data_IF_524578152528
#
_entry.id   IF_524578152528
#
_cell.length_a   1.000
_cell.length_b   1.000
_cell.length_c   1.000
_cell.angle_alpha   90.00
_cell.angle_beta   90.00
_cell.angle_gamma   90.00
#
_symmetry.space_group_name_H-M   'P 1'
#
loop_
_entity.id
_entity.type
_entity.pdbx_description
1 polymer ?
#
# COMPACT_ATOMS: atom_id res chain seq x y z
N UNK A 1 -2.57 -36.16 17.90
CA UNK A 1 -1.64 -34.55 18.37
C UNK A 1 -0.32 -34.59 18.82
N UNK A 2 -0.12 -35.25 19.91
CA UNK A 2 1.11 -35.14 20.24
C UNK A 2 2.59 -35.28 19.24
N UNK A 3 2.52 -36.23 18.56
CA UNK A 3 3.12 -36.70 17.62
C UNK A 3 4.04 -35.14 16.80
N UNK A 4 2.76 -34.54 15.71
CA UNK A 4 2.58 -33.33 14.94
C UNK A 4 2.99 -32.16 15.72
N UNK A 5 2.45 -31.93 17.16
CA UNK A 5 3.13 -30.89 17.33
C UNK A 5 4.62 -31.33 18.16
N UNK A 6 4.95 -32.56 18.23
CA UNK A 6 6.76 -32.36 18.75
C UNK A 6 7.86 -32.17 16.93
N UNK A 7 7.24 -32.26 16.10
CA UNK A 7 7.68 -32.43 15.21
C UNK A 7 7.51 -30.84 14.82
N UNK A 8 6.37 -30.44 14.84
CA UNK A 8 6.35 -28.47 14.77
C UNK A 8 7.28 -28.03 15.56
N UNK A 9 7.53 -28.13 16.83
CA UNK A 9 8.38 -27.47 17.73
C UNK A 9 9.55 -27.73 17.33
N UNK A 10 10.25 -29.24 16.77
CA UNK A 10 11.43 -29.07 16.54
C UNK A 10 11.57 -28.25 15.39
N UNK A 11 10.85 -28.21 14.21
CA UNK A 11 10.65 -27.20 13.16
C UNK A 11 11.03 -25.94 13.47
N UNK A 12 10.32 -25.26 14.57
CA UNK A 12 10.37 -24.02 14.80
C UNK A 12 11.35 -23.53 15.18
N UNK A 13 12.14 -24.79 16.27
CA UNK A 13 13.14 -24.61 16.57
C UNK A 13 14.92 -24.22 16.20
N UNK A 14 14.45 -25.13 14.36
CA UNK A 14 15.28 -24.99 13.50
C UNK A 14 15.67 -23.52 12.94
N UNK A 15 14.31 -22.90 12.44
CA UNK A 15 13.50 -22.05 11.46
C UNK A 15 14.23 -20.56 12.24
N UNK A 16 14.61 -20.83 13.59
CA UNK A 16 14.59 -19.71 14.37
C UNK A 16 16.52 -19.43 14.14
N UNK A 17 17.10 -20.40 13.74
CA UNK A 17 18.52 -19.78 13.24
C UNK A 17 18.57 -19.52 11.94
N UNK A 18 17.70 -19.41 11.08
CA UNK A 18 17.63 -19.82 9.59
C UNK A 18 17.66 -17.86 8.84
N UNK A 19 18.77 -18.03 8.68
CA UNK A 19 19.44 -16.43 8.17
C UNK A 19 18.30 -15.64 7.39
N UNK A 20 17.61 -16.07 6.52
CA UNK A 20 16.93 -15.93 5.80
C UNK A 20 15.33 -15.58 6.35
N UNK A 21 15.14 -15.49 7.46
CA UNK A 21 14.04 -15.52 8.14
C UNK A 21 14.44 -14.24 8.29
N UNK A 22 15.46 -14.44 9.16
CA UNK A 22 16.21 -12.89 10.02
C UNK A 22 16.43 -11.53 8.73
N UNK A 23 16.81 -11.93 7.64
CA UNK A 23 17.02 -11.62 6.63
C UNK A 23 15.73 -10.48 6.30
N UNK A 24 14.43 -11.41 6.01
CA UNK A 24 12.96 -10.89 5.38
C UNK A 24 12.65 -10.12 6.40
N UNK A 25 12.84 -10.49 7.88
CA UNK A 25 12.41 -9.22 8.96
C UNK A 25 13.35 -7.76 8.97
N UNK A 26 14.40 -7.81 8.51
CA UNK A 26 15.30 -6.73 8.43
C UNK A 26 14.89 -5.98 7.46
N UNK A 27 14.70 -6.52 5.88
CA UNK A 27 13.92 -5.73 5.19
C UNK A 27 12.75 -5.65 5.33
N UNK A 28 12.05 -5.86 6.15
CA UNK A 28 10.19 -5.35 6.42
C UNK A 28 10.02 -4.23 7.46
N UNK A 29 11.19 -4.54 8.26
CA UNK A 29 11.68 -3.50 9.40
C UNK A 29 12.52 -2.31 8.39
N UNK A 30 12.67 -2.21 7.70
CA UNK A 30 13.51 -0.78 6.79
C UNK A 30 12.65 -1.21 5.84
N UNK A 31 11.63 -1.70 5.26
CA UNK A 31 10.60 -1.11 4.57
C UNK A 31 9.45 -0.28 5.32
N UNK A 32 9.48 -0.76 6.31
CA UNK A 32 8.41 0.01 7.40
C UNK A 32 9.17 1.08 7.91
N UNK A 33 10.54 1.68 8.06
CA UNK A 33 11.06 2.70 8.66
C UNK A 33 10.87 3.70 7.16
N UNK A 34 11.01 3.04 6.13
CA UNK A 34 11.47 4.05 5.12
C UNK A 34 10.20 4.34 4.28
N UNK A 35 8.85 3.46 4.63
CA UNK A 35 7.84 3.99 4.30
C UNK A 35 7.20 5.45 4.12
N UNK A 36 7.37 6.32 5.59
CA UNK A 36 7.56 7.65 5.46
C UNK A 36 7.85 8.46 4.67
N UNK A 37 9.39 7.70 4.74
CA UNK A 37 9.97 8.74 3.40
C UNK A 37 9.70 8.26 1.95
N UNK A 38 9.58 7.31 1.87
CA UNK A 38 8.79 7.22 0.54
C UNK A 38 7.41 7.30 0.26
N UNK A 39 6.51 7.38 1.05
CA UNK A 39 5.50 8.37 1.18
C UNK A 39 5.21 9.98 0.83
N UNK A 40 6.29 10.66 1.59
CA UNK A 40 6.52 11.99 1.07
C UNK A 40 7.43 12.39 0.09
N UNK A 41 8.38 11.75 -0.57
CA UNK A 41 8.77 11.12 -2.28
C UNK A 41 7.81 11.06 -3.05
N UNK A 42 7.22 10.44 -2.74
CA UNK A 42 5.68 9.76 -3.92
C UNK A 42 4.69 10.89 -3.67
N UNK A 43 4.44 11.83 -2.86
CA UNK A 43 3.48 12.95 -2.48
C UNK A 43 3.97 13.45 -3.13
N UNK A 44 5.08 14.07 -2.93
CA UNK A 44 6.02 15.58 -3.50
C UNK A 44 5.87 15.40 -4.98
N UNK A 45 5.39 13.83 -5.81
CA UNK A 45 5.73 13.83 -7.17
C UNK A 45 4.23 14.19 -7.85
N UNK A 46 3.11 13.76 -6.62
CA UNK A 46 1.83 13.81 -7.49
C UNK A 46 1.27 15.09 -6.70
N UNK A 47 1.70 15.30 -5.68
CA UNK A 47 0.60 16.67 -5.17
C UNK A 47 1.93 17.39 -4.64
N UNK A 48 3.05 18.20 -5.52
CA UNK A 48 3.80 18.85 -5.06
C UNK A 48 3.62 20.06 -4.58
N UNK A 49 2.17 20.42 -4.11
CA UNK A 49 1.77 21.94 -3.04
C UNK A 49 1.53 21.18 -2.15
N UNK A 50 1.45 20.51 -1.56
CA UNK A 50 1.26 19.94 -0.31
C UNK A 50 2.22 19.54 0.11
N UNK A 51 3.53 19.88 -0.27
CA UNK A 51 5.03 19.99 0.70
C UNK A 51 5.76 21.31 0.13
N UNK A 52 5.12 22.14 -0.77
CA UNK A 52 5.49 23.31 -1.18
C UNK A 52 5.57 24.42 -0.39
N UNK A 53 5.47 24.42 1.25
CA UNK A 53 6.44 25.51 2.39
C UNK A 53 7.68 25.54 1.91
N UNK A 54 8.18 25.45 1.17
CA UNK A 54 9.77 25.64 1.23
C UNK A 54 9.81 26.58 -0.46
N UNK A 55 9.21 26.61 -1.45
CA UNK A 55 9.06 26.71 -2.79
C UNK A 55 8.35 27.60 -2.96
N UNK A 56 8.57 29.79 -3.00
CA UNK A 56 7.68 30.40 -2.91
C UNK A 56 7.61 30.80 -4.34
N UNK A 57 6.55 30.74 -5.08
CA UNK A 57 5.76 30.73 -6.56
C UNK A 57 5.56 32.67 -6.68
N UNK A 58 6.59 32.98 -7.35
CA UNK A 58 6.48 34.59 -7.31
C UNK A 58 5.01 34.93 -8.88
N UNK A 59 4.28 35.32 -8.75
CA UNK A 59 3.16 35.40 -9.29
C UNK A 59 2.83 37.35 -9.98
N UNK A 60 3.16 36.93 -11.25
CA UNK A 60 3.13 38.60 -12.41
C UNK A 60 1.97 38.96 -12.46
N UNK A 61 1.16 39.52 -11.61
CA UNK A 61 -0.10 40.37 -11.92
C UNK A 61 -0.36 41.45 -12.66
N UNK A 62 -1.14 41.31 -13.50
CA UNK A 62 -1.74 42.61 -14.49
C UNK A 62 -3.35 42.81 -14.85
N UNK A 63 -3.04 43.76 -15.11
CA UNK A 63 -4.57 44.32 -15.39
C UNK A 63 -5.09 45.44 -14.56
N UNK A 64 -6.69 45.65 -14.66
CA UNK A 64 -7.38 46.67 -13.84
C UNK A 64 -7.70 46.29 -12.57
N UNK A 65 -7.83 44.93 -12.59
CA UNK A 65 -8.06 44.38 -11.00
C UNK A 65 -7.08 43.80 -10.39
N UNK A 66 -5.43 43.89 -10.65
CA UNK A 66 -4.54 43.38 -10.19
C UNK A 66 -4.33 43.65 -8.55
N UNK A 67 -4.93 45.05 -8.03
CA UNK A 67 -4.53 45.97 -6.85
C UNK A 67 -5.85 44.47 -5.84
N UNK A 68 -7.01 43.88 -6.45
CA UNK A 68 -7.68 43.02 -5.67
C UNK A 68 -7.21 41.68 -5.64
N UNK A 69 -6.18 41.03 -6.36
CA UNK A 69 -5.72 39.78 -6.77
C UNK A 69 -4.28 39.56 -5.41
N UNK A 70 -3.24 40.97 -5.84
CA UNK A 70 -1.86 40.84 -5.10
C UNK A 70 -2.47 40.27 -3.63
N UNK A 71 -3.26 41.35 -2.81
CA UNK A 71 -3.46 41.34 -1.33
C UNK A 71 -3.17 39.49 -1.20
N UNK A 72 -4.61 38.71 -2.05
CA UNK A 72 -4.89 37.44 -1.38
C UNK A 72 -4.01 36.06 -1.74
N UNK A 73 -2.70 36.79 -2.90
CA UNK A 73 -1.50 36.15 -3.44
C UNK A 73 -0.79 36.19 -2.09
N UNK A 74 -0.46 37.48 -1.20
CA UNK A 74 0.54 37.47 -0.62
C UNK A 74 -0.01 37.22 1.18
N UNK A 75 -1.40 36.95 1.57
CA UNK A 75 -1.85 36.59 2.25
C UNK A 75 -1.33 34.90 2.57
N UNK A 76 -0.77 34.28 1.81
CA UNK A 76 -0.51 32.87 1.99
C UNK A 76 0.72 32.78 2.04
N UNK A 77 2.01 32.06 2.75
CA UNK A 77 3.03 31.31 3.12
C UNK A 77 3.43 30.73 1.49
N UNK A 78 3.91 30.64 1.26
CA UNK A 78 4.53 29.86 -0.29
C UNK A 78 4.16 31.17 -1.60
N UNK A 79 3.30 31.79 -1.66
CA UNK A 79 3.04 32.77 -2.24
C UNK A 79 3.79 34.52 -2.37
N UNK A 80 4.12 34.44 -3.29
CA UNK A 80 4.43 36.30 -4.02
C UNK A 80 3.92 37.37 -4.97
N UNK A 81 3.21 37.92 -4.69
CA UNK A 81 2.55 38.94 -5.84
C UNK A 81 3.72 39.87 -6.30
N UNK A 82 3.96 40.14 -7.89
CA UNK A 82 4.25 41.21 -8.28
C UNK A 82 4.09 41.94 -9.22
N UNK A 83 3.63 43.17 -8.54
CA UNK A 83 2.63 43.83 -9.57
C UNK A 83 3.05 44.82 -10.96
N UNK A 84 2.33 44.62 -11.77
CA UNK A 84 3.31 45.11 -13.16
C UNK A 84 1.85 46.16 -14.20
N UNK A 85 2.34 47.15 -13.95
CA UNK A 85 1.74 47.82 -15.00
C UNK A 85 1.79 47.66 -16.46
N UNK A 86 2.02 46.98 -17.07
CA UNK A 86 2.46 46.69 -18.13
C UNK A 86 2.28 44.97 -18.28
N UNK A 87 1.40 44.31 -19.48
CA UNK A 87 1.23 42.87 -19.51
C UNK A 87 2.99 42.64 -20.43
N UNK A 88 3.08 43.23 -21.23
CA UNK A 88 4.52 43.15 -22.21
C UNK A 88 5.25 42.93 -21.16
N UNK A 89 5.66 43.43 -19.76
CA UNK A 89 7.02 43.57 -18.61
C UNK A 89 6.77 42.60 -17.66
N UNK A 90 5.64 41.79 -17.47
CA UNK A 90 5.34 40.92 -16.58
C UNK A 90 6.06 39.88 -17.53
N UNK A 91 5.43 39.15 -19.22
CA UNK A 91 5.48 38.28 -20.08
C UNK A 91 7.41 38.64 -19.67
N UNK A 92 7.58 39.56 -20.55
CA UNK A 92 9.34 39.78 -20.79
C UNK A 92 10.25 39.16 -19.50
N UNK A 93 9.88 39.16 -17.72
CA UNK A 93 10.48 39.00 -16.84
C UNK A 93 10.40 37.17 -16.75
N UNK A 94 8.87 37.02 -16.70
CA UNK A 94 8.42 35.21 -17.11
C UNK A 94 9.59 34.57 -17.84
N UNK A 95 9.53 35.17 -19.15
CA UNK A 95 10.32 34.34 -19.92
C UNK A 95 11.95 34.42 -20.04
N UNK A 96 12.32 35.74 -18.93
CA UNK A 96 14.18 35.35 -17.89
C UNK A 96 13.96 33.93 -17.37
N UNK A 97 12.77 33.79 -16.65
CA UNK A 97 12.69 33.10 -15.31
C UNK A 97 12.63 33.74 -14.39
N UNK A 98 12.16 35.13 -14.40
CA UNK A 98 12.67 36.04 -12.98
C UNK A 98 11.12 35.55 -11.93
N UNK A 99 9.91 35.78 -12.71
CA UNK A 99 8.76 35.07 -12.37
C UNK A 99 8.23 33.79 -12.94
N UNK A 100 7.59 33.14 -12.07
CA UNK A 100 6.97 31.96 -12.42
C UNK A 100 5.49 31.69 -13.16
N UNK A 101 4.80 32.63 -13.14
CA UNK A 101 3.49 33.06 -13.65
C UNK A 101 2.86 34.03 -13.67
N UNK A 102 2.48 34.05 -14.73
CA UNK A 102 1.39 35.67 -15.33
C UNK A 102 0.49 35.65 -15.18
N UNK A 103 -0.63 36.28 -14.28
CA UNK A 103 -2.22 36.39 -13.92
C UNK A 103 -2.39 37.45 -14.88
N UNK A 104 -3.74 37.42 -15.24
CA UNK A 104 -3.64 38.97 -16.20
C UNK A 104 -5.27 38.83 -15.37
N UNK A 105 -6.21 39.67 -14.75
CA UNK A 105 -7.30 40.12 -14.24
C UNK A 105 -7.91 41.06 -14.89
N UNK A 106 -9.21 40.69 -15.66
CA UNK A 106 -10.04 42.12 -16.08
C UNK A 106 -11.55 41.93 -15.93
N UNK A 107 -11.91 43.11 -15.37
CA UNK A 107 -13.13 42.97 -14.64
C UNK A 107 -14.03 43.53 -15.88
N UNK A 108 -15.03 42.76 -16.52
CA UNK A 108 -16.19 42.47 -17.21
C UNK A 108 -17.64 43.73 -17.53
N UNK A 109 -17.86 44.34 -17.79
CA UNK A 109 -18.91 44.90 -17.95
C UNK A 109 -19.90 44.42 -16.58
N UNK A 110 -20.20 43.71 -16.79
CA UNK A 110 -21.22 42.42 -16.05
C UNK A 110 -21.17 42.46 -14.36
N UNK A 111 -19.70 42.95 -14.15
CA UNK A 111 -18.85 42.84 -12.80
C UNK A 111 -18.24 41.40 -12.87
N UNK A 112 -18.16 40.64 -13.75
CA UNK A 112 -17.71 39.07 -13.73
C UNK A 112 -16.01 39.53 -13.17
N UNK A 113 -15.45 39.27 -12.61
CA UNK A 113 -13.70 39.35 -12.95
C UNK A 113 -13.15 37.63 -13.66
N UNK A 114 -13.15 38.15 -15.19
CA UNK A 114 -11.88 37.06 -15.55
C UNK A 114 -10.44 36.94 -15.87
N UNK A 115 -9.91 35.99 -15.11
CA UNK A 115 -8.25 35.85 -15.10
C UNK A 115 -8.20 35.13 -15.86
N UNK A 116 -6.97 35.20 -16.66
CA UNK A 116 -5.95 34.87 -17.68
C UNK A 116 -4.62 34.36 -16.86
N UNK A 117 -4.03 32.94 -16.94
CA UNK A 117 -3.32 32.63 -16.47
C UNK A 117 -2.31 31.98 -17.37
N UNK A 118 -1.08 32.68 -17.31
CA UNK A 118 -0.22 31.86 -18.50
C UNK A 118 1.29 31.18 -17.25
N UNK A 119 1.51 29.96 -17.49
CA UNK A 119 2.66 29.18 -16.85
C UNK A 119 3.48 28.30 -17.97
N UNK A 120 4.62 28.50 -17.18
CA UNK A 120 5.74 27.67 -17.88
C UNK A 120 5.41 26.30 -18.97
N UNK A 121 5.85 26.04 -19.81
CA UNK A 121 6.13 24.62 -21.03
C UNK A 121 7.27 23.91 -20.07
N UNK A 122 6.48 22.65 -20.00
CA UNK A 122 7.55 21.96 -19.52
C UNK A 122 7.00 20.40 -18.13
N UNK A 123 7.96 19.77 -17.73
CA UNK A 123 7.77 18.92 -17.29
C UNK A 123 7.09 18.54 -15.35
N UNK A 124 8.02 19.12 -14.40
CA UNK A 124 7.76 19.28 -13.38
C UNK A 124 7.49 20.68 -12.53
N UNK A 125 8.09 21.47 -13.16
CA UNK A 125 7.76 22.98 -13.00
C UNK A 125 6.57 23.25 -13.12
N UNK A 126 5.84 22.89 -14.17
CA UNK A 126 4.82 23.04 -15.00
C UNK A 126 3.82 22.78 -13.74
N UNK A 127 3.57 21.58 -13.69
CA UNK A 127 2.72 20.84 -13.04
C UNK A 127 2.95 21.38 -11.56
N UNK A 128 3.84 21.90 -11.12
CA UNK A 128 3.53 23.38 -9.76
C UNK A 128 2.96 24.04 -9.63
N UNK A 129 3.30 24.77 -11.10
CA UNK A 129 3.20 26.32 -10.61
C UNK A 129 1.39 26.28 -11.01
N UNK A 130 1.04 25.41 -12.26
CA UNK A 130 -0.63 25.30 -12.43
C UNK A 130 -1.51 25.05 -11.30
N UNK A 131 -0.78 23.90 -10.87
CA UNK A 131 -1.14 23.57 -8.92
C UNK A 131 -1.31 24.85 -8.33
N UNK A 132 -0.43 26.04 -8.04
CA UNK A 132 -0.62 26.81 -7.64
C UNK A 132 -0.95 27.80 -7.88
N UNK A 133 -1.15 28.31 -9.25
CA UNK A 133 -2.20 29.30 -9.48
C UNK A 133 -3.70 28.74 -9.72
N UNK A 134 -4.15 27.56 -9.52
CA UNK A 134 -5.35 26.78 -9.08
C UNK A 134 -5.85 27.59 -7.80
N UNK A 135 -4.99 27.37 -7.17
CA UNK A 135 -4.96 28.27 -5.12
C UNK A 135 -5.37 29.04 -5.20
N UNK A 136 -4.58 29.91 -5.97
CA UNK A 136 -4.89 31.53 -5.91
C UNK A 136 -5.85 31.43 -6.44
N UNK A 137 -6.33 31.22 -7.89
CA UNK A 137 -7.77 31.24 -8.41
C UNK A 137 -8.95 30.85 -7.62
N UNK A 138 -8.93 29.40 -6.74
CA UNK A 138 -9.89 29.56 -5.60
C UNK A 138 -9.90 30.18 -4.47
N UNK A 139 -8.52 30.89 -4.08
CA UNK A 139 -8.84 31.79 -3.02
C UNK A 139 -9.34 33.13 -3.69
N UNK A 140 -9.38 33.79 -4.79
CA UNK A 140 -9.52 34.55 -5.40
C UNK A 140 -11.16 34.66 -5.66
N UNK A 141 -11.50 33.41 -6.10
CA UNK A 141 -13.11 33.14 -6.14
C UNK A 141 -13.64 33.56 -4.66
N UNK A 142 -13.22 32.66 -3.85
CA UNK A 142 -13.62 32.73 -2.43
C UNK A 142 -14.30 34.31 -2.03
N UNK A 143 -12.91 35.07 -1.82
CA UNK A 143 -13.12 36.43 -1.66
C UNK A 143 -14.13 37.14 -2.41
N UNK A 144 -14.05 36.74 -4.27
CA UNK A 144 -15.24 37.47 -4.51
C UNK A 144 -16.67 36.81 -4.58
N UNK A 145 -16.95 36.11 -3.70
CA UNK A 145 -18.08 35.33 -3.73
C UNK A 145 -18.20 35.73 -2.24
N UNK A 146 -17.36 36.00 -1.42
CA UNK A 146 -17.43 36.82 0.30
C UNK A 146 -17.98 38.26 0.21
N UNK A 147 -17.08 38.91 -1.06
CA UNK A 147 -17.29 40.55 -1.26
C UNK A 147 -19.03 40.46 -2.34
N UNK A 148 -19.65 39.08 -2.77
CA UNK A 148 -20.56 39.40 -3.66
C UNK A 148 -21.69 38.84 -2.88
N UNK A 149 -21.55 38.59 -1.60
CA UNK A 149 -22.40 37.62 -0.96
C UNK A 149 -23.76 38.38 -0.51
N UNK A 150 -23.82 40.18 -0.29
CA UNK A 150 -24.53 40.95 -0.20
C UNK A 150 -25.68 41.10 -1.77
N UNK A 151 -25.39 40.51 -2.44
CA UNK A 151 -26.76 40.54 -3.86
C UNK A 151 -26.63 39.05 -3.75
N UNK A 152 -26.38 37.70 -2.87
CA UNK A 152 -27.39 36.25 -2.59
C UNK A 152 -28.75 36.32 -2.08
N UNK A 153 -29.90 35.74 -2.73
CA UNK A 153 -30.96 35.95 -2.46
C UNK A 153 -31.05 34.38 -1.50
N UNK A 154 -29.87 33.47 -1.83
CA UNK A 154 -29.96 32.44 -0.78
C UNK A 154 -28.44 31.64 -0.92
N UNK A 155 -28.49 31.50 0.72
CA UNK A 155 -26.99 30.98 1.48
C UNK A 155 -26.47 29.65 0.67
N UNK A 156 -25.78 29.83 -0.04
CA UNK A 156 -24.80 28.35 -0.32
C UNK A 156 -25.17 27.38 0.45
N UNK A 157 -24.89 26.49 -0.15
CA UNK A 157 -24.45 25.24 1.04
C UNK A 157 -22.88 25.39 1.51
N UNK A 158 -22.67 25.10 2.88
CA UNK A 158 -21.18 25.28 3.46
C UNK A 158 -20.55 24.10 3.03
N UNK A 159 -19.29 24.47 2.24
CA UNK A 159 -18.64 23.47 1.80
C UNK A 159 -17.94 22.80 2.97
N UNK A 160 -18.08 21.37 3.10
CA UNK A 160 -17.45 20.16 4.20
C UNK A 160 -15.64 20.90 4.53
N UNK A 161 -15.58 20.64 5.92
CA UNK A 161 -14.57 21.19 6.59
C UNK A 161 -13.32 20.33 5.73
N UNK A 162 -12.04 21.28 4.99
CA UNK A 162 -10.94 20.63 4.75
C UNK A 162 -10.76 19.43 5.51
N UNK A 163 -11.37 18.01 4.94
CA UNK A 163 -10.63 16.88 5.60
C UNK A 163 -9.04 16.99 5.27
N UNK A 164 -8.21 17.44 6.77
CA UNK A 164 -6.86 17.03 6.49
C UNK A 164 -6.48 15.37 6.52
N UNK A 165 -7.01 14.95 5.07
CA UNK A 165 -6.36 13.54 4.60
C UNK A 165 -5.07 13.93 4.66
N UNK A 166 -4.46 13.57 5.94
CA UNK A 166 -2.51 12.49 5.88
C UNK A 166 -2.44 12.23 4.52
N UNK A 167 -2.14 12.47 3.74
CA UNK A 167 -1.46 12.09 2.17
C UNK A 167 -0.83 10.35 2.60
N UNK A 168 0.01 10.30 3.97
CA UNK A 168 0.48 9.43 4.18
C UNK A 168 -0.75 8.34 4.63
N UNK A 169 -1.67 8.56 5.14
CA UNK A 169 -3.10 7.41 5.40
C UNK A 169 -3.04 6.66 3.82
N UNK A 170 -3.39 7.17 3.05
CA UNK A 170 -3.60 6.43 1.93
C UNK A 170 -2.72 5.09 1.61
N UNK A 171 -1.05 5.75 1.51
CA UNK A 171 -0.09 4.34 1.23
C UNK A 171 -0.11 3.90 2.46
N UNK A 172 0.04 4.36 3.91
CA UNK A 172 0.34 3.27 4.84
C UNK A 172 -0.86 2.52 4.94
N UNK A 173 -1.95 2.18 4.67
CA UNK A 173 -2.99 1.46 5.08
C UNK A 173 -3.36 0.63 3.43
N UNK A 174 -3.26 1.23 2.55
CA UNK A 174 -3.57 0.97 0.88
C UNK A 174 -2.15 0.23 0.61
N UNK A 175 -0.73 0.22 0.82
CA UNK A 175 0.14 -0.67 0.40
C UNK A 175 1.36 -0.76 1.38
N UNK A 176 1.47 -0.34 3.10
CA UNK A 176 2.52 -0.47 3.67
C UNK A 176 1.73 -2.28 4.55
N UNK A 177 0.38 -1.91 4.90
CA UNK A 177 -0.03 -2.78 5.98
C UNK A 177 -0.28 -3.98 4.78
N UNK A 178 -0.96 -4.06 3.69
CA UNK A 178 -1.03 -5.37 3.12
C UNK A 178 0.62 -5.82 2.55
N UNK A 179 1.57 -5.48 2.41
CA UNK A 179 2.86 -5.67 2.11
C UNK A 179 3.23 -6.22 3.47
N UNK A 180 3.28 -5.87 4.85
CA UNK A 180 3.69 -6.59 5.67
C UNK A 180 3.06 -7.37 5.81
N UNK A 181 1.74 -7.54 6.03
CA UNK A 181 0.86 -8.90 6.56
C UNK A 181 1.01 -10.38 5.17
N UNK A 182 1.74 -9.79 3.74
CA UNK A 182 1.38 -11.14 3.29
C UNK A 182 3.13 -11.52 2.72
N UNK A 183 3.99 -10.40 2.94
CA UNK A 183 5.57 -10.98 2.92
C UNK A 183 5.54 -11.91 3.57
N UNK A 184 5.37 -12.29 4.69
CA UNK A 184 5.59 -13.58 5.27
C UNK A 184 4.58 -14.59 4.63
N UNK A 185 3.33 -14.72 4.46
CA UNK A 185 2.93 -15.72 3.60
C UNK A 185 3.96 -16.02 2.50
N UNK A 186 4.68 -15.38 2.19
CA UNK A 186 5.17 -16.35 0.49
C UNK A 186 6.33 -16.51 1.31
N UNK A 187 7.32 -16.06 2.16
CA UNK A 187 8.09 -16.56 2.47
C UNK A 187 7.90 -17.92 3.13
N UNK A 188 6.98 -18.05 4.26
CA UNK A 188 6.80 -19.20 5.07
C UNK A 188 6.09 -20.67 3.90
N UNK A 189 5.61 -20.32 2.42
CA UNK A 189 5.23 -21.16 1.28
C UNK A 189 6.99 -21.46 0.65
N UNK A 190 7.76 -20.51 0.74
CA UNK A 190 9.15 -21.48 0.10
C UNK A 190 9.53 -21.81 0.99
N UNK A 191 9.57 -21.72 2.70
CA UNK A 191 10.31 -22.57 3.32
C UNK A 191 10.23 -23.79 3.11
N UNK A 192 8.63 -23.90 3.25
CA UNK A 192 7.44 -25.36 3.03
C UNK A 192 8.42 -25.79 2.18
N UNK A 193 8.75 -25.55 0.89
CA UNK A 193 9.02 -26.11 -0.67
C UNK A 193 10.77 -26.82 0.11
N UNK A 194 11.54 -25.86 0.40
CA UNK A 194 12.50 -26.09 1.20
C UNK A 194 12.86 -26.91 1.77
N UNK A 195 12.04 -27.01 3.24
CA UNK A 195 11.81 -28.46 4.25
C UNK A 195 11.01 -29.32 4.07
N UNK A 196 10.52 -29.27 2.92
CA UNK A 196 9.97 -30.59 2.04
C UNK A 196 11.05 -31.46 1.23
N UNK A 197 11.77 -30.81 0.07
CA UNK A 197 12.76 -31.09 -0.72
C UNK A 197 13.68 -31.36 -0.43
N UNK A 198 13.87 -31.04 0.92
CA UNK A 198 15.42 -31.10 1.81
C UNK A 198 15.33 -32.34 2.37
N UNK A 199 14.27 -33.29 2.50
CA UNK A 199 14.31 -34.45 2.93
C UNK A 199 14.28 -35.45 2.27
N UNK A 200 14.17 -34.97 0.82
CA UNK A 200 13.96 -36.14 -0.42
C UNK A 200 15.25 -35.86 -1.08
N UNK A 201 16.53 -34.55 -0.95
CA UNK A 201 17.55 -34.83 -1.10
C UNK A 201 18.71 -35.08 -0.16
N UNK A 202 18.35 -35.39 1.13
CA UNK A 202 19.30 -36.42 2.29
C UNK A 202 18.73 -37.52 2.50
N UNK A 203 17.54 -38.31 1.28
CA UNK A 203 17.22 -39.77 1.78
C UNK A 203 16.56 -39.81 3.38
N UNK A 204 16.13 -38.48 3.96
CA UNK A 204 15.87 -38.76 5.75
C UNK A 204 14.76 -39.55 5.66
N UNK A 205 13.65 -39.47 4.84
CA UNK A 205 12.60 -40.06 4.66
C UNK A 205 12.84 -41.82 4.62
N UNK A 206 13.72 -42.64 4.03
CA UNK A 206 13.80 -43.43 4.78
C UNK A 206 14.50 -43.96 6.37
N UNK A 207 14.58 -42.95 6.73
CA UNK A 207 15.32 -43.16 8.02
C UNK A 207 14.18 -42.76 8.89
N UNK A 208 13.22 -42.09 8.26
CA UNK A 208 11.78 -41.53 9.04
C UNK A 208 10.50 -42.72 9.01
N UNK A 209 10.71 -43.43 8.28
CA UNK A 209 9.74 -44.74 7.76
C UNK A 209 10.07 -45.65 9.02
N UNK A 210 11.62 -46.11 9.74
CA UNK A 210 11.74 -46.47 10.64
C UNK A 210 10.89 -46.15 12.13
N UNK A 211 10.56 -44.69 12.18
CA UNK A 211 10.10 -44.25 13.25
C UNK A 211 8.43 -44.64 12.94
N UNK A 212 8.36 -44.00 14.28
CA UNK A 212 6.47 -44.52 14.53
C UNK A 212 5.59 -43.38 14.39
N UNK A 213 6.31 -42.91 12.89
CA UNK A 213 5.25 -41.66 12.88
C UNK A 213 4.88 -41.89 11.28
N UNK A 214 3.54 -41.18 11.02
CA UNK A 214 2.87 -41.89 9.82
C UNK A 214 3.39 -40.99 8.52
N UNK A 215 3.59 -41.10 7.09
CA UNK A 215 3.79 -39.55 6.65
C UNK A 215 3.07 -38.16 6.37
N UNK A 216 1.67 -38.53 7.07
CA UNK A 216 1.01 -37.46 6.88
C UNK A 216 1.99 -36.48 8.57
N UNK A 217 1.27 -37.26 9.34
CA UNK A 217 1.92 -37.04 11.23
C UNK A 217 3.20 -35.67 10.72
N UNK A 218 4.37 -36.43 9.94
CA UNK A 218 5.46 -35.46 9.41
C UNK A 218 5.54 -34.45 8.37
N UNK A 219 4.21 -34.65 7.29
CA UNK A 219 3.95 -33.28 6.70
C UNK A 219 3.12 -32.33 6.94
N UNK A 220 2.11 -32.66 8.35
CA UNK A 220 1.34 -32.08 8.94
C UNK A 220 1.75 -31.44 10.03
N UNK A 221 3.10 -31.96 11.13
CA UNK A 221 3.79 -31.17 11.69
C UNK A 221 4.85 -30.15 10.63
N UNK A 222 5.62 -30.22 9.79
CA UNK A 222 6.34 -29.65 9.10
C UNK A 222 5.07 -27.91 8.75
N UNK A 223 3.95 -28.59 8.07
CA UNK A 223 2.77 -27.56 7.37
C UNK A 223 2.41 -26.68 9.09
N UNK A 224 2.09 -27.28 10.33
CA UNK A 224 1.94 -26.60 10.93
C UNK A 224 3.34 -25.07 11.62
N UNK A 225 4.46 -25.48 11.44
CA UNK A 225 5.63 -24.95 11.83
C UNK A 225 5.69 -23.51 11.26
N UNK A 226 5.64 -24.28 9.41
CA UNK A 226 5.61 -22.84 8.70
C UNK A 226 4.39 -22.06 8.66
N UNK A 227 3.34 -22.89 9.07
CA UNK A 227 2.02 -21.78 8.55
C UNK A 227 1.92 -20.96 9.92
N UNK A 228 2.38 -21.46 11.15
CA UNK A 228 1.92 -20.60 12.45
C UNK A 228 3.03 -19.37 11.68
N UNK A 229 3.82 -19.36 10.90
CA UNK A 229 5.33 -18.08 11.24
C UNK A 229 4.70 -16.70 10.82
N UNK A 230 3.57 -16.90 9.63
CA UNK A 230 2.85 -16.11 8.78
C UNK A 230 2.23 -14.73 9.80
N UNK A 231 1.04 -16.00 10.53
CA UNK A 231 0.16 -14.60 11.48
C UNK A 231 0.57 -14.49 12.65
N UNK A 232 1.46 -14.92 12.73
CA UNK A 232 2.42 -14.93 13.85
C UNK A 232 3.26 -13.31 13.97
N UNK A 233 3.83 -13.39 12.70
CA UNK A 233 4.92 -12.07 12.00
C UNK A 233 3.77 -10.79 11.64
N UNK A 234 2.79 -11.34 11.30
CA UNK A 234 1.43 -10.39 10.47
C UNK A 234 1.14 -9.28 11.99
N UNK A 235 0.65 -10.66 13.52
CA UNK A 235 0.37 -10.05 14.58
C UNK A 235 0.92 -9.08 15.16
N UNK A 236 2.55 -9.24 14.74
CA UNK A 236 3.56 -8.65 15.13
C UNK A 236 3.72 -7.39 14.81
N UNK A 237 3.66 -7.45 13.22
CA UNK A 237 3.27 -6.13 12.53
C UNK A 237 1.82 -5.10 13.15
N UNK A 238 1.27 -5.71 13.25
CA UNK A 238 -0.29 -5.46 13.32
C UNK A 238 0.04 -4.45 14.77
N UNK A 239 0.49 -5.47 15.65
CA UNK A 239 0.95 -4.67 17.26
C UNK A 239 1.85 -3.53 17.16
N UNK A 240 2.45 -3.62 16.54
CA UNK A 240 3.71 -2.77 16.68
C UNK A 240 3.27 -1.14 15.96
N UNK A 241 2.06 -1.29 14.49
CA UNK A 241 1.92 -0.29 14.25
C UNK A 241 0.66 0.27 15.04
N UNK A 242 -0.04 -0.38 15.28
CA UNK A 242 -0.98 0.05 16.52
C UNK A 242 -0.57 0.80 17.48
N UNK A 243 0.94 0.46 18.58
CA UNK A 243 1.56 1.09 19.39
C UNK A 243 2.40 2.05 18.91
N UNK A 244 2.49 2.81 17.26
CA UNK A 244 3.22 3.68 16.90
C UNK A 244 2.16 4.54 16.28
N UNK A 245 0.70 4.66 17.03
CA UNK A 245 -0.32 5.67 16.56
C UNK A 245 -1.02 5.37 14.65
N UNK A 246 -0.58 4.08 14.72
CA UNK A 246 -1.66 3.54 13.66
C UNK A 246 -2.91 2.68 13.91
N UNK A 247 -3.78 3.38 14.22
CA UNK A 247 -4.93 2.45 14.87
C UNK A 247 -5.44 1.51 13.85
N UNK A 248 -5.63 -0.04 13.97
CA UNK A 248 -5.75 -0.83 13.06
C UNK A 248 -7.43 -1.45 13.44
N UNK A 249 -8.30 -1.19 12.58
CA UNK A 249 -10.03 -1.21 13.28
C UNK A 249 -10.73 -2.99 13.10
N UNK A 250 -9.50 -3.81 11.92
CA UNK A 250 -10.35 -5.15 12.27
C UNK A 250 -9.00 -6.43 12.16
N UNK A 251 -8.13 -6.35 13.32
CA UNK A 251 -6.88 -6.88 13.75
C UNK A 251 -7.13 -8.23 13.14
N UNK A 252 -8.88 -8.88 14.14
CA UNK A 252 -8.57 -10.55 13.91
C UNK A 252 -8.70 -10.86 12.50
N UNK A 253 -9.98 -9.92 11.63
CA UNK A 253 -9.84 -10.73 10.19
C UNK A 253 -9.31 -10.26 9.43
N UNK A 254 -8.13 -9.43 9.47
CA UNK A 254 -7.03 -9.47 8.64
C UNK A 254 -6.06 -10.47 9.79
N UNK A 255 -6.26 -11.16 10.49
CA UNK A 255 -4.68 -12.12 10.95
C UNK A 255 -5.80 -13.95 10.60
N UNK A 256 -7.41 -13.45 10.57
CA UNK A 256 -7.68 -14.67 9.71
C UNK A 256 -7.33 -15.07 8.23
N UNK A 257 -7.44 -13.56 7.51
CA UNK A 257 -6.88 -13.89 6.25
C UNK A 257 -5.42 -14.14 6.04
N UNK A 258 -4.82 -13.47 6.63
CA UNK A 258 -3.47 -14.03 6.67
C UNK A 258 -2.96 -15.62 6.93
N UNK A 259 -3.90 -16.31 7.84
CA UNK A 259 -3.62 -17.18 8.33
C UNK A 259 -4.36 -18.43 7.43
N UNK A 260 -5.54 -18.24 6.69
CA UNK A 260 -6.24 -18.46 5.40
C UNK A 260 -5.19 -18.63 4.21
N UNK A 261 -4.61 -17.46 3.84
CA UNK A 261 -3.38 -17.46 2.61
C UNK A 261 -2.06 -18.22 3.16
N UNK A 262 -1.70 -18.14 4.49
CA UNK A 262 -0.72 -18.84 4.87
C UNK A 262 -1.17 -20.54 4.64
N UNK A 263 -1.96 -21.26 5.06
CA UNK A 263 -2.21 -22.35 4.60
C UNK A 263 -2.15 -22.70 3.28
N UNK A 264 -2.87 -22.14 2.56
CA UNK A 264 -3.23 -21.99 1.36
C UNK A 264 -1.62 -22.18 0.83
N UNK A 265 -1.33 -21.30 0.37
CA UNK A 265 0.41 -21.31 0.13
C UNK A 265 1.35 -22.04 0.42
N UNK A 266 1.11 -22.50 2.19
CA UNK A 266 1.85 -23.57 2.26
C UNK A 266 1.96 -25.02 1.65
N UNK A 267 0.66 -24.95 1.73
CA UNK A 267 -0.18 -26.13 1.09
C UNK A 267 0.57 -26.53 0.12
N UNK A 268 0.32 -25.31 -1.03
CA UNK A 268 0.58 -25.27 -2.69
C UNK A 268 2.33 -25.79 -2.78
N UNK A 269 3.12 -25.26 -1.75
CA UNK A 269 4.80 -25.37 -1.53
C UNK A 269 5.04 -26.69 -1.14
N UNK A 270 4.54 -27.40 -0.31
CA UNK A 270 4.17 -28.63 -0.44
C UNK A 270 3.98 -29.51 -1.13
N UNK A 271 2.62 -29.13 -1.79
CA UNK A 271 2.06 -29.87 -3.00
C UNK A 271 3.27 -29.95 -3.90
N UNK A 272 3.75 -28.99 -4.59
CA UNK A 272 5.06 -28.93 -5.33
C UNK A 272 6.35 -29.38 -5.00
N UNK A 273 6.72 -29.33 -3.64
CA UNK A 273 7.66 -30.52 -3.34
C UNK A 273 7.82 -31.86 -3.31
N UNK A 274 6.29 -32.38 -2.89
CA UNK A 274 6.42 -33.66 -3.21
C UNK A 274 5.68 -34.12 -4.53
N UNK A 275 5.45 -33.83 -5.60
CA UNK A 275 5.29 -33.58 -6.80
C UNK A 275 6.42 -33.80 -7.67
N UNK A 276 7.68 -33.11 -7.25
CA UNK A 276 8.80 -32.56 -8.08
C UNK A 276 9.78 -33.59 -7.70
N UNK A 277 9.84 -33.49 -5.92
CA UNK A 277 11.15 -33.99 -5.04
C UNK A 277 12.60 -33.08 -5.51
N UNK A 278 12.62 -32.62 -6.68
CA UNK A 278 14.04 -32.05 -6.24
C UNK A 278 13.65 -29.97 -6.30
N UNK A 279 14.36 -29.81 -5.10
CA UNK A 279 14.32 -28.28 -4.49
C UNK A 279 14.36 -27.18 -5.52
N UNK A 280 14.97 -27.55 -6.90
CA UNK A 280 15.09 -26.00 -7.66
C UNK A 280 13.64 -25.81 -8.94
N UNK A 281 12.82 -27.28 -8.85
CA UNK A 281 11.89 -27.74 -9.56
C UNK A 281 11.16 -27.32 -8.77
N UNK A 282 10.56 -27.73 -8.00
CA UNK A 282 9.75 -27.84 -6.49
C UNK A 282 9.22 -26.02 -6.59
N UNK A 283 10.83 -25.51 -6.02
CA UNK A 283 10.71 -23.63 -5.79
C UNK A 283 10.03 -22.70 -7.15
N UNK A 284 10.56 -23.56 -8.47
CA UNK A 284 10.29 -22.55 -9.62
C UNK A 284 8.67 -23.04 -9.49
N UNK A 285 8.28 -24.35 -9.60
CA UNK A 285 6.97 -24.32 -9.57
C UNK A 285 5.77 -23.55 -8.56
N UNK A 286 6.31 -23.46 -7.77
CA UNK A 286 6.06 -23.02 -6.23
C UNK A 286 6.11 -21.19 -6.84
N UNK A 287 7.08 -21.26 -7.10
CA UNK A 287 6.87 -19.36 -7.31
C UNK A 287 6.20 -18.82 -8.02
N UNK A 288 6.24 -19.61 -9.48
CA UNK A 288 5.16 -19.86 -10.54
C UNK A 288 4.01 -19.85 -10.00
N UNK A 289 3.76 -20.74 -9.57
CA UNK A 289 2.56 -21.05 -9.00
C UNK A 289 1.45 -19.78 -7.97
N UNK A 290 2.74 -19.07 -7.19
CA UNK A 290 2.45 -17.90 -6.25
C UNK A 290 1.83 -17.03 -6.95
N UNK A 291 2.61 -17.13 -7.66
CA UNK A 291 2.14 -15.43 -8.65
C UNK A 291 1.41 -15.77 -9.46
N UNK A 292 0.95 -16.70 -10.13
CA UNK A 292 -0.63 -16.91 -10.93
C UNK A 292 -1.52 -16.70 -9.90
N UNK A 293 -1.86 -17.68 -9.12
CA UNK A 293 -2.77 -17.13 -8.07
C UNK A 293 -2.89 -15.81 -7.55
N UNK A 294 -1.83 -15.42 -6.90
CA UNK A 294 -2.45 -14.06 -6.57
C UNK A 294 -2.46 -12.91 -7.59
N UNK A 295 -1.68 -13.01 -8.65
CA UNK A 295 -2.00 -12.50 -10.09
C UNK A 295 -3.86 -12.31 -9.98
N UNK A 296 -4.47 -13.63 -10.05
CA UNK A 296 -5.71 -13.75 -10.14
C UNK A 296 -6.46 -13.17 -9.36
N UNK A 297 -6.44 -13.55 -8.47
CA UNK A 297 -6.94 -12.65 -7.15
C UNK A 297 -7.47 -11.29 -7.35
N UNK A 298 -6.38 -10.49 -8.45
CA UNK A 298 -6.92 -9.10 -8.76
C UNK A 298 -7.71 -8.82 -9.96
N UNK A 299 -8.40 -10.10 -10.38
CA UNK A 299 -9.87 -10.17 -10.90
C UNK A 299 -11.04 -10.32 -10.37
N UNK A 300 -10.73 -10.93 -8.67
CA UNK A 300 -11.94 -10.89 -7.66
C UNK A 300 -12.38 -9.42 -7.94
N UNK A 301 -13.59 -8.73 -7.47
CA UNK A 301 -14.08 -7.96 -6.99
C UNK A 301 -13.16 -7.37 -5.33
N UNK A 302 -12.83 -8.27 -4.65
CA UNK A 302 -12.26 -8.01 -3.28
C UNK A 302 -11.18 -9.15 -3.63
N UNK A 303 -9.89 -8.05 -3.84
CA UNK A 303 -8.81 -8.61 -3.72
C UNK A 303 -7.48 -8.58 -2.52
N UNK A 304 -6.75 -9.49 -2.11
CA UNK A 304 -6.39 -9.55 -0.76
C UNK A 304 -5.78 -8.37 -0.17
N UNK A 305 -4.98 -7.62 -0.73
CA UNK A 305 -4.30 -6.63 -0.60
C UNK A 305 -5.10 -5.41 -0.35
N UNK A 306 -6.47 -5.28 -1.01
CA UNK A 306 -8.22 -4.42 -0.89
C UNK A 306 -8.81 -5.15 0.12
N UNK A 307 -9.20 -5.79 0.82
CA UNK A 307 -9.49 -6.70 1.63
C UNK A 307 -8.72 -6.44 3.31
N UNK A 308 -7.80 -6.29 3.18
CA UNK A 308 -6.71 -5.86 4.16
C UNK A 308 -6.71 -4.35 4.24
N UNK A 309 -6.69 -3.83 3.39
CA UNK A 309 -6.99 -2.15 3.13
C UNK A 309 -8.09 -1.66 4.10
N UNK A 310 -9.01 -2.34 3.68
CA UNK A 310 -10.54 -1.90 3.99
C UNK A 310 -10.73 -2.13 5.65
N UNK A 311 -10.44 -3.65 6.00
CA UNK A 311 -10.46 -4.32 7.43
C UNK A 311 -9.54 -3.19 8.00
N UNK A 312 -8.32 -2.46 7.84
CA UNK A 312 -7.50 -2.09 8.33
C UNK A 312 -8.16 -0.57 8.23
N UNK A 313 -8.29 0.13 7.96
CA UNK A 313 -8.98 1.52 7.54
C UNK A 313 -10.38 1.42 8.20
N UNK A 314 -11.22 0.33 8.64
CA UNK A 314 -12.68 0.63 9.01
C UNK A 314 -13.51 0.39 7.63
N UNK A 315 -13.52 0.22 7.16
CA UNK A 315 -14.31 0.30 5.66
C UNK A 315 -14.67 -1.05 4.89
N UNK A 316 -14.78 -2.02 6.08
CA UNK A 316 -14.88 -3.31 5.57
C UNK A 316 -16.50 -3.11 4.83
N UNK A 317 -16.62 -4.00 3.27
CA UNK A 317 -18.08 -3.96 2.79
C UNK A 317 -18.45 -6.00 3.42
N UNK A 318 -19.79 -5.92 3.29
CA UNK A 318 -20.09 -7.26 2.95
C UNK A 318 -19.37 -8.29 2.72
N UNK A 319 -18.74 -8.26 1.33
CA UNK A 319 -18.30 -8.55 0.23
C UNK A 319 -16.96 -8.53 0.48
N UNK A 320 -16.25 -8.09 1.59
CA UNK A 320 -14.32 -7.56 1.91
C UNK A 320 -15.00 -8.93 3.52
N UNK A 321 -15.86 -8.67 4.24
CA UNK A 321 -16.55 -9.91 5.36
C UNK A 321 -16.43 -11.81 4.43
N UNK A 322 -17.05 -11.52 3.10
CA UNK A 322 -17.39 -12.54 2.84
C UNK A 322 -16.55 -13.34 2.20
N UNK A 323 -15.31 -12.49 1.43
CA UNK A 323 -13.89 -12.82 0.71
C UNK A 323 -13.06 -13.54 1.87
N UNK A 324 -12.90 -12.93 3.22
CA UNK A 324 -11.84 -13.28 3.97
C UNK A 324 -12.50 -15.05 4.33
N UNK A 325 -13.82 -14.59 4.46
CA UNK A 325 -14.54 -16.66 4.75
C UNK A 325 -14.25 -17.46 3.52
N UNK A 326 -14.68 -16.95 2.46
CA UNK A 326 -14.23 -17.46 1.03
C UNK A 326 -12.41 -18.13 0.72
N UNK A 327 -11.99 -17.36 0.99
CA UNK A 327 -10.61 -18.04 1.02
C UNK A 327 -9.89 -18.80 2.61
N UNK A 328 -10.02 -18.32 3.02
CA UNK A 328 -10.30 -19.60 4.13
C UNK A 328 -10.70 -20.78 3.66
N UNK A 329 -11.85 -20.91 3.31
CA UNK A 329 -12.34 -22.11 3.08
C UNK A 329 -11.94 -22.82 1.90
N UNK A 330 -11.55 -21.83 1.03
CA UNK A 330 -10.11 -22.27 -0.28
C UNK A 330 -9.39 -23.07 0.17
N UNK A 331 -8.39 -22.16 1.26
CA UNK A 331 -7.04 -22.92 1.76
C UNK A 331 -7.38 -24.10 2.63
N UNK A 332 -8.29 -24.42 3.29
CA UNK A 332 -8.80 -25.54 4.36
C UNK A 332 -8.91 -26.25 3.17
N UNK A 333 -9.65 -26.08 2.31
CA UNK A 333 -9.72 -27.71 1.20
C UNK A 333 -8.84 -27.82 0.58
N UNK A 334 -8.02 -26.62 0.48
CA UNK A 334 -6.92 -27.21 -0.65
C UNK A 334 -6.31 -28.28 0.29
N UNK A 335 -5.69 -27.72 1.68
CA UNK A 335 -4.78 -28.22 3.10
C UNK A 335 -5.93 -30.16 2.88
N UNK A 336 -7.12 -29.99 2.89
CA UNK A 336 -7.69 -31.21 3.26
C UNK A 336 -7.55 -32.32 1.70
N UNK A 337 -7.04 -31.64 0.62
CA UNK A 337 -7.21 -32.49 -0.66
C UNK A 337 -5.80 -33.22 -0.44
N UNK A 338 -4.21 -32.04 -0.47
CA UNK A 338 -2.87 -32.43 0.12
C UNK A 338 -3.15 -33.83 1.01
N UNK A 339 -3.51 -33.43 2.54
CA UNK A 339 -3.76 -34.45 3.35
C UNK A 339 -4.21 -35.69 2.58
N UNK A 340 -5.58 -35.64 2.19
CA UNK A 340 -5.51 -37.37 1.35
C UNK A 340 -4.61 -37.37 0.54
N UNK A 341 -4.62 -36.95 -0.68
CA UNK A 341 -2.99 -37.25 -1.08
C UNK A 341 -2.12 -38.10 -0.99
N UNK A 342 -1.59 -37.29 0.42
CA UNK A 342 -0.17 -37.74 1.08
C UNK A 342 -0.91 -39.35 1.51
N UNK A 343 -2.12 -39.42 2.02
CA UNK A 343 -2.52 -40.15 2.75
C UNK A 343 -2.86 -41.38 1.89
N UNK A 344 -3.07 -41.25 0.56
CA UNK A 344 -2.93 -42.50 -0.45
C UNK A 344 -2.20 -42.85 -1.51
N UNK A 345 -1.08 -41.84 -1.50
CA UNK A 345 0.26 -42.23 -2.50
C UNK A 345 1.00 -42.54 -1.29
N UNK A 346 1.21 -42.04 0.37
CA UNK A 346 2.31 -42.31 0.84
C UNK A 346 3.41 -41.44 0.33
N UNK A 347 5.07 -41.07 0.96
CA UNK A 347 5.62 -40.31 0.25
C UNK A 347 7.05 -40.77 -0.63
N UNK A 348 6.40 -42.01 -1.03
CA UNK A 348 7.50 -42.82 -1.87
C UNK A 348 6.93 -43.58 -3.18
N UNK A 349 5.66 -42.85 -3.70
CA UNK A 349 5.09 -43.15 -4.85
C UNK A 349 5.71 -42.41 -6.16
#
# INVERSE_FOLDING_TARGET
MGKRLTVARRELASLRSEKTIVLAILIQLFVAAFSSFLAVGLVSLYDPGSVSNQFVVEFGVTGEAGDDLAPIIDERDGWRAVEYGDESAAMRDFERGEIHAVLRVQRLPDGRAHVSAVAPDGNVRTTLVVTQIKGVLEAFERHERQRLSSRLDRKPVELPPDASSSPYFGFTYTVLVPLLTFLPVFVSGSIAVDAIAEEYDRGTLELLRVTPLTPTDIVDGKLLAMGVLAPAQAGAWLALLSLRGTPISNPLEILLLVTGFSVGVVTMGATAALAFRERKQAQFLFSMGVLVVFSSTYLLPESPANAVAKLAIGSPTQTTHLSVVAYLVVSLAAFVGLRWMVEKRGLGS
#
